data_IF_888815680694
#
_entry.id   IF_888815680694
#
_cell.length_a   1.000
_cell.length_b   1.000
_cell.length_c   1.000
_cell.angle_alpha   90.00
_cell.angle_beta   90.00
_cell.angle_gamma   90.00
#
_symmetry.space_group_name_H-M   'P 1'
#
loop_
_entity.id
_entity.type
_entity.pdbx_description
1 polymer ?
#
# COMPACT_ATOMS: atom_id res chain seq x y z
N UNK A 1 15.53 13.57 -7.40
CA UNK A 1 14.76 12.44 -6.72
C UNK A 1 14.66 11.72 -5.46
N UNK A 2 13.54 11.53 -5.03
CA UNK A 2 13.42 11.76 -3.43
C UNK A 2 12.34 9.81 -3.20
N UNK A 3 13.59 9.36 -2.48
CA UNK A 3 12.92 8.00 -2.12
C UNK A 3 12.51 8.16 -0.86
N UNK A 4 12.41 8.07 -0.02
CA UNK A 4 11.97 8.35 1.39
C UNK A 4 11.49 6.68 1.91
N UNK A 5 11.36 6.72 3.32
CA UNK A 5 11.31 4.84 3.65
C UNK A 5 10.11 4.54 3.20
N UNK A 6 8.95 5.45 2.90
CA UNK A 6 7.80 4.58 2.07
C UNK A 6 7.37 5.22 1.04
N UNK A 7 7.08 4.04 0.26
CA UNK A 7 6.40 4.29 -1.37
C UNK A 7 5.84 5.83 -1.51
N UNK A 8 4.82 6.18 -0.51
CA UNK A 8 4.31 7.63 -0.93
C UNK A 8 5.25 8.63 -0.93
N UNK A 9 6.43 8.81 -0.25
CA UNK A 9 7.10 9.61 -0.26
C UNK A 9 8.37 9.31 -1.38
N UNK A 10 7.97 8.09 -1.94
CA UNK A 10 8.71 7.90 -3.72
C UNK A 10 8.47 8.96 -4.48
N UNK A 11 9.07 10.11 -4.73
CA UNK A 11 8.60 11.21 -5.97
C UNK A 11 9.70 10.50 -7.13
N UNK A 12 10.44 9.48 -7.38
CA UNK A 12 10.84 8.42 -8.48
C UNK A 12 9.95 8.05 -9.34
N UNK A 13 9.86 8.08 -10.77
CA UNK A 13 9.44 6.92 -11.62
C UNK A 13 9.09 6.16 -11.47
N UNK A 14 8.22 5.29 -11.57
CA UNK A 14 7.41 4.15 -11.17
C UNK A 14 7.11 3.40 -12.40
N UNK A 15 7.01 1.74 -12.14
CA UNK A 15 6.70 1.03 -13.37
C UNK A 15 5.61 0.10 -12.36
N UNK A 16 4.46 -0.16 -13.26
CA UNK A 16 3.43 -1.03 -12.92
C UNK A 16 3.61 -2.00 -13.57
N UNK A 17 3.47 -3.15 -13.02
CA UNK A 17 3.00 -4.82 -13.30
C UNK A 17 1.57 -5.13 -13.12
N UNK A 18 1.22 -5.23 -14.33
CA UNK A 18 -0.21 -5.71 -13.96
C UNK A 18 -0.53 -7.33 -14.41
N UNK A 19 -1.20 -7.89 -13.57
CA UNK A 19 -1.56 -9.41 -13.23
C UNK A 19 -3.31 -9.48 -13.95
N UNK A 20 -3.66 -10.66 -13.92
CA UNK A 20 -5.47 -10.40 -14.06
C UNK A 20 -6.03 -10.07 -12.67
N UNK A 21 -4.96 -9.93 -11.83
CA UNK A 21 -6.29 -9.56 -10.76
C UNK A 21 -5.12 -8.58 -10.15
N UNK A 22 -4.65 -8.09 -10.09
CA UNK A 22 -3.37 -6.88 -9.12
C UNK A 22 -2.70 -6.38 -10.10
N UNK A 23 -2.39 -5.04 -9.64
CA UNK A 23 -1.79 -4.16 -10.39
C UNK A 23 -0.64 -3.76 -8.55
N UNK A 24 1.19 -3.93 -9.37
CA UNK A 24 1.74 -3.41 -8.62
C UNK A 24 2.56 -2.31 -9.21
N UNK A 25 2.89 -1.56 -8.24
CA UNK A 25 3.15 -0.66 -8.72
C UNK A 25 4.91 -0.25 -7.93
N UNK A 26 5.86 -0.25 -8.73
CA UNK A 26 7.37 0.06 -7.91
C UNK A 26 8.05 0.99 -8.66
N UNK A 27 8.86 1.62 -7.56
CA UNK A 27 9.43 3.08 -7.91
C UNK A 27 10.92 2.40 -8.11
N UNK A 28 11.18 2.58 -9.52
CA UNK A 28 12.13 1.94 -10.36
C UNK A 28 14.35 1.97 -9.47
N UNK A 29 13.75 3.32 -8.84
CA UNK A 29 15.14 3.42 -7.87
C UNK A 29 14.92 3.01 -6.61
N UNK A 30 14.46 3.47 -5.64
CA UNK A 30 14.35 2.35 -4.25
C UNK A 30 13.11 1.10 -4.37
N UNK A 31 12.97 0.56 -5.57
CA UNK A 31 12.10 -0.52 -5.10
C UNK A 31 10.97 -0.64 -4.33
N UNK A 32 10.62 0.48 -3.54
CA UNK A 32 9.52 0.76 -3.03
C UNK A 32 8.07 0.08 -3.58
N UNK A 33 7.47 -0.69 -3.56
CA UNK A 33 6.19 -1.11 -4.08
C UNK A 33 5.08 -1.15 -3.36
N UNK A 34 3.89 -1.14 -3.87
CA UNK A 34 2.39 -1.41 -2.87
C UNK A 34 1.73 -2.41 -3.97
N UNK A 35 0.86 -2.55 -3.76
CA UNK A 35 -0.60 -3.02 -4.85
C UNK A 35 -1.54 -1.94 -4.72
N UNK A 36 -2.03 -1.81 -5.83
CA UNK A 36 -3.22 -0.39 -5.80
C UNK A 36 -4.31 -1.47 -5.55
N UNK A 37 -5.00 -0.58 -4.73
CA UNK A 37 -6.17 -1.23 -3.90
C UNK A 37 -7.35 -0.96 -5.05
N UNK A 38 -8.14 -1.84 -5.18
CA UNK A 38 -9.24 -1.69 -5.85
C UNK A 38 -10.36 -2.15 -5.18
N UNK A 39 -11.31 -1.18 -5.21
CA UNK A 39 -12.63 -1.17 -4.73
C UNK A 39 -14.22 -1.87 -5.50
N UNK A 40 -13.83 -3.28 -5.22
CA UNK A 40 -14.24 -4.56 -5.59
C UNK A 40 -13.88 -5.82 -6.08
N UNK A 41 -13.65 -6.24 -6.88
CA UNK A 41 -13.44 -7.30 -6.96
C UNK A 41 -11.73 -7.14 -7.56
N UNK A 42 -11.18 -7.18 -9.26
CA UNK A 42 -10.01 -6.99 -9.59
C UNK A 42 -9.93 -6.44 -10.97
N UNK A 43 -8.12 -6.13 -11.47
CA UNK A 43 -8.63 -5.59 -12.59
C UNK A 43 -8.91 -5.86 -13.70
N UNK A 44 -8.82 -7.07 -14.22
CA UNK A 44 -10.20 -7.71 -15.32
C UNK A 44 -10.70 -8.84 -14.50
N UNK A 45 -12.27 -8.30 -13.88
CA UNK A 45 -13.03 -9.80 -13.33
C UNK A 45 -13.27 -10.50 -15.01
N UNK A 46 -13.53 -11.87 -14.35
CA UNK A 46 -13.69 -12.97 -14.94
C UNK A 46 -15.10 -13.82 -14.58
N UNK A 47 -16.51 -12.89 -14.72
CA UNK A 47 -17.91 -13.35 -14.06
C UNK A 47 -18.40 -14.67 -14.72
N UNK A 48 -18.70 -15.68 -14.14
CA UNK A 48 -19.46 -16.55 -13.87
C UNK A 48 -20.56 -16.83 -13.04
N UNK A 49 -21.67 -17.07 -13.20
CA UNK A 49 -22.60 -17.38 -12.27
C UNK A 49 -22.37 -18.38 -11.94
N UNK A 50 -22.70 -19.28 -10.34
CA UNK A 50 -22.18 -20.28 -9.77
C UNK A 50 -23.23 -20.79 -9.04
N UNK A 51 -23.82 -21.96 -8.71
CA UNK A 51 -24.05 -22.44 -7.30
C UNK A 51 -23.48 -22.61 -6.16
N UNK A 52 -23.86 -21.39 -5.34
CA UNK A 52 -22.93 -21.44 -3.95
C UNK A 52 -23.91 -22.34 -2.62
N UNK A 53 -23.79 -22.95 -2.06
CA UNK A 53 -24.66 -23.67 -0.88
C UNK A 53 -24.21 -23.09 0.21
N UNK A 54 -25.65 -22.78 0.51
CA UNK A 54 -25.89 -21.86 1.95
C UNK A 54 -25.49 -23.00 2.96
N UNK A 55 -25.41 -22.21 4.22
CA UNK A 55 -25.58 -23.09 5.41
C UNK A 55 -26.19 -24.06 5.52
N UNK A 56 -27.67 -23.67 5.20
CA UNK A 56 -29.04 -25.04 5.51
C UNK A 56 -28.51 -25.98 4.22
N UNK A 57 -27.75 -26.23 3.27
CA UNK A 57 -27.87 -26.81 2.36
C UNK A 57 -28.40 -26.44 0.93
N UNK A 58 -29.18 -25.39 1.21
CA UNK A 58 -29.40 -24.80 -0.21
C UNK A 58 -28.65 -23.90 -0.82
N UNK A 59 -29.05 -24.02 -2.16
CA UNK A 59 -27.62 -23.34 -2.95
C UNK A 59 -28.46 -21.85 -3.61
N UNK A 60 -27.48 -21.01 -3.35
CA UNK A 60 -27.63 -19.69 -4.08
C UNK A 60 -26.80 -19.59 -5.06
N UNK A 61 -27.84 -18.93 -6.44
CA UNK A 61 -27.01 -18.24 -7.51
C UNK A 61 -26.09 -17.03 -6.93
N UNK A 62 -25.10 -16.72 -7.78
CA UNK A 62 -24.32 -15.51 -7.28
C UNK A 62 -23.26 -15.48 -8.43
N UNK A 63 -22.92 -14.56 -8.74
CA UNK A 63 -21.84 -13.85 -9.47
C UNK A 63 -20.16 -14.53 -9.06
N UNK A 64 -19.67 -14.97 -9.62
CA UNK A 64 -18.57 -15.17 -9.00
C UNK A 64 -17.15 -14.63 -9.95
N UNK A 65 -15.89 -14.49 -9.32
CA UNK A 65 -15.13 -14.05 -10.20
C UNK A 65 -13.79 -15.41 -10.34
N UNK A 66 -13.52 -15.90 -11.38
CA UNK A 66 -12.65 -17.24 -11.39
C UNK A 66 -10.88 -16.92 -11.10
N UNK A 67 -10.69 -14.83 -11.09
CA UNK A 67 -9.72 -14.59 -11.01
C UNK A 67 -9.43 -14.30 -9.62
N UNK A 68 -10.13 -13.41 -9.20
CA UNK A 68 -10.16 -12.96 -7.69
C UNK A 68 -10.50 -13.72 -6.48
N UNK A 69 -11.34 -14.50 -6.76
CA UNK A 69 -12.51 -15.17 -6.03
C UNK A 69 -13.42 -14.48 -5.11
N UNK A 70 -13.67 -13.77 -5.93
CA UNK A 70 -14.96 -12.62 -4.71
C UNK A 70 -16.36 -13.11 -6.06
N UNK A 71 -17.55 -13.31 -4.55
CA UNK A 71 -18.70 -13.46 -4.88
C UNK A 71 -19.42 -11.93 -4.44
N UNK A 72 -20.56 -11.56 -5.44
CA UNK A 72 -21.42 -10.78 -5.54
C UNK A 72 -22.60 -10.93 -4.87
N UNK A 73 -23.15 -10.10 -4.69
CA UNK A 73 -24.92 -10.12 -4.70
C UNK A 73 -25.87 -11.54 -5.07
N UNK A 74 -26.39 -12.14 -4.84
CA UNK A 74 -26.91 -13.38 -5.19
C UNK A 74 -28.39 -12.67 -5.94
N UNK A 75 -28.21 -13.51 -7.17
CA UNK A 75 -29.37 -13.05 -8.68
C UNK A 75 -30.32 -13.78 -8.46
N UNK A 76 -31.69 -13.37 -8.75
CA UNK A 76 -32.79 -14.13 -8.92
C UNK A 76 -32.79 -14.90 -10.43
N UNK A 77 -32.76 -15.70 -11.02
CA UNK A 77 -33.14 -16.55 -12.07
C UNK A 77 -34.30 -16.48 -12.37
N UNK A 78 -34.66 -16.38 -13.67
CA UNK A 78 -35.76 -16.34 -14.33
C UNK A 78 -36.26 -18.23 -14.26
N UNK A 79 -37.21 -18.61 -13.88
CA UNK A 79 -37.59 -20.24 -13.57
C UNK A 79 -38.07 -20.84 -14.92
N UNK A 80 -38.20 -20.12 -16.06
CA UNK A 80 -38.79 -20.40 -16.90
C UNK A 80 -37.89 -20.71 -17.93
N UNK A 81 -36.39 -20.51 -17.35
CA UNK A 81 -34.94 -20.67 -18.02
C UNK A 81 -34.30 -21.86 -17.77
N UNK A 82 -34.97 -22.98 -16.69
CA UNK A 82 -34.11 -23.88 -15.82
C UNK A 82 -33.88 -24.84 -16.60
N UNK A 83 -32.29 -24.67 -17.26
CA UNK A 83 -32.23 -25.88 -17.62
C UNK A 83 -30.17 -25.50 -17.60
N UNK A 84 -29.98 -24.57 -17.30
CA UNK A 84 -28.21 -24.36 -17.30
C UNK A 84 -27.73 -25.12 -15.81
N UNK A 85 -27.10 -25.85 -15.75
CA UNK A 85 -26.00 -26.67 -14.68
C UNK A 85 -25.11 -25.44 -15.00
N UNK A 86 -25.19 -24.84 -13.61
CA UNK A 86 -24.04 -23.76 -12.58
C UNK A 86 -23.19 -24.78 -12.26
N UNK A 87 -21.87 -24.22 -12.70
CA UNK A 87 -20.85 -25.07 -11.32
C UNK A 87 -21.12 -24.44 -10.38
N UNK A 88 -20.84 -26.06 -9.27
CA UNK A 88 -20.43 -25.84 -7.69
C UNK A 88 -19.33 -24.87 -7.53
N UNK A 89 -19.75 -23.59 -6.40
CA UNK A 89 -18.80 -22.94 -5.77
C UNK A 89 -18.84 -23.84 -4.01
N UNK A 90 -17.69 -24.63 -4.20
CA UNK A 90 -17.33 -24.89 -2.71
C UNK A 90 -16.80 -23.84 -2.31
N UNK A 91 -16.46 -23.99 -0.96
CA UNK A 91 -15.34 -23.19 -0.06
C UNK A 91 -14.19 -23.44 -0.42
N UNK A 92 -13.90 -24.68 -0.15
CA UNK A 92 -12.25 -25.66 -0.92
C UNK A 92 -12.16 -24.03 -2.20
N UNK A 93 -12.74 -24.91 -3.57
CA UNK A 93 -12.50 -23.85 -4.42
C UNK A 93 -12.42 -22.38 -4.44
N UNK A 94 -13.16 -21.74 -4.09
CA UNK A 94 -13.00 -20.30 -3.47
C UNK A 94 -11.75 -20.11 -2.60
N UNK A 95 -11.44 -20.64 -1.39
CA UNK A 95 -10.52 -20.45 -1.04
C UNK A 95 -8.97 -20.86 -1.51
N UNK A 96 -8.87 -22.01 -2.06
CA UNK A 96 -8.31 -22.23 -3.15
C UNK A 96 -7.57 -21.07 -4.64
N UNK A 97 -8.49 -20.48 -4.90
CA UNK A 97 -9.00 -19.25 -5.85
C UNK A 97 -8.27 -18.36 -5.07
N UNK A 98 -8.76 -17.82 -3.94
CA UNK A 98 -7.93 -16.68 -2.72
C UNK A 98 -6.85 -16.76 -2.70
N UNK A 99 -6.53 -18.43 -1.93
CA UNK A 99 -4.84 -18.44 -1.49
C UNK A 99 -3.81 -18.73 -3.05
N UNK A 100 -4.68 -18.85 -4.30
CA UNK A 100 -3.76 -18.40 -5.16
C UNK A 100 -2.95 -17.05 -5.71
N UNK A 101 -4.02 -16.23 -5.24
CA UNK A 101 -3.87 -14.49 -5.29
C UNK A 101 -2.75 -14.28 -4.55
N UNK A 102 -2.84 -14.44 -2.82
CA UNK A 102 -2.42 -14.22 -1.97
C UNK A 102 -0.91 -14.80 -2.22
N UNK A 103 -0.70 -16.02 -2.56
CA UNK A 103 0.92 -16.85 -2.85
C UNK A 103 1.69 -15.64 -4.18
N UNK A 104 0.83 -15.25 -5.54
CA UNK A 104 0.85 -14.62 -6.42
C UNK A 104 1.62 -13.13 -6.06
N UNK A 105 1.05 -12.50 -4.84
CA UNK A 105 1.41 -10.90 -4.40
C UNK A 105 2.38 -10.99 -3.10
N UNK A 106 2.36 -12.31 -2.29
CA UNK A 106 3.16 -12.71 -1.76
C UNK A 106 4.89 -12.97 -2.15
N UNK A 107 5.13 -13.86 -3.96
CA UNK A 107 5.65 -14.10 -4.61
C UNK A 107 6.34 -12.38 -4.86
N UNK A 108 5.61 -11.78 -5.72
CA UNK A 108 6.14 -10.41 -6.07
C UNK A 108 6.79 -9.32 -5.15
N UNK A 109 6.11 -9.86 -3.49
CA UNK A 109 6.95 -9.31 -2.51
C UNK A 109 8.55 -9.82 -2.28
N UNK A 110 8.31 -10.69 -2.52
CA UNK A 110 9.75 -11.69 -2.22
C UNK A 110 10.71 -11.24 -2.86
N UNK A 111 10.48 -11.14 -4.52
CA UNK A 111 11.07 -10.26 -5.70
C UNK A 111 11.46 -9.08 -5.38
N UNK A 112 10.41 -8.12 -5.35
CA UNK A 112 11.13 -6.58 -5.11
C UNK A 112 12.08 -6.93 -3.50
N UNK A 113 11.95 -7.56 -2.86
CA UNK A 113 12.48 -8.06 -1.32
C UNK A 113 14.10 -8.29 -1.74
N UNK A 114 14.12 -9.39 -2.54
CA UNK A 114 15.10 -9.94 -3.15
C UNK A 114 15.82 -8.75 -4.14
N UNK A 115 15.65 -8.23 -5.08
CA UNK A 115 15.81 -7.16 -5.53
C UNK A 115 16.12 -6.13 -4.48
N UNK A 116 15.44 -5.09 -3.68
CA UNK A 116 16.24 -4.57 -3.12
C UNK A 116 17.36 -4.96 -1.97
N UNK A 117 17.59 -5.87 -1.34
CA UNK A 117 18.72 -6.48 -1.02
C UNK A 117 20.24 -6.35 -2.49
N UNK A 118 19.36 -6.78 -3.37
CA UNK A 118 20.30 -6.89 -4.36
C UNK A 118 21.25 -6.20 -5.25
N UNK A 119 20.00 -4.76 -5.58
CA UNK A 119 20.21 -3.78 -6.48
C UNK A 119 19.92 -2.35 -5.61
N UNK A 120 20.04 -2.20 -4.11
CA UNK A 120 19.52 -0.89 -3.73
C UNK A 120 20.92 -0.09 -3.95
N UNK A 121 20.69 0.81 -4.52
CA UNK A 121 21.61 1.71 -5.99
C UNK A 121 22.75 2.07 -5.42
N UNK A 122 23.94 2.16 -5.29
CA UNK A 122 25.12 2.87 -4.93
C UNK A 122 24.49 4.78 -4.78
N UNK A 123 23.37 4.95 -5.69
CA UNK A 123 23.03 6.09 -5.58
C UNK A 123 21.64 6.66 -4.46
N UNK A 124 21.52 5.60 -4.09
CA UNK A 124 20.18 5.27 -2.92
C UNK A 124 21.07 5.23 -1.54
N UNK A 125 22.21 4.83 -1.39
CA UNK A 125 23.39 4.76 -0.32
C UNK A 125 24.07 6.49 -0.27
N UNK A 126 24.39 6.42 -1.48
CA UNK A 126 25.28 7.94 -1.62
C UNK A 126 23.96 8.78 -1.05
N UNK A 127 22.69 8.88 -1.62
CA UNK A 127 21.41 10.25 -1.21
C UNK A 127 21.04 9.24 0.50
N UNK A 128 20.93 8.46 0.70
CA UNK A 128 20.94 7.99 2.09
C UNK A 128 22.65 8.75 3.17
N UNK A 129 23.22 7.89 2.55
CA UNK A 129 24.07 9.17 3.58
C UNK A 129 24.28 10.40 3.64
N UNK A 130 24.49 11.16 2.33
CA UNK A 130 24.16 12.79 2.18
C UNK A 130 23.13 13.59 2.73
N UNK A 131 21.57 12.65 3.12
CA UNK A 131 20.73 13.29 3.75
C UNK A 131 20.78 12.89 5.44
N UNK A 132 21.47 11.87 5.27
CA UNK A 132 21.87 11.26 7.28
C UNK A 132 23.03 12.64 7.51
N UNK A 133 24.04 12.58 6.42
CA UNK A 133 25.31 14.38 6.86
C UNK A 133 24.11 15.21 7.05
N UNK A 134 23.36 15.85 5.88
CA UNK A 134 22.52 16.83 6.04
C UNK A 134 21.32 16.83 7.35
N UNK A 135 20.98 15.81 7.92
CA UNK A 135 20.52 15.95 9.14
C UNK A 135 21.49 16.48 10.79
N UNK A 136 22.52 15.94 10.34
CA UNK A 136 23.70 16.62 11.44
C UNK A 136 24.22 18.15 10.57
N UNK A 137 23.77 19.03 10.23
CA UNK A 137 24.88 19.86 9.75
C UNK A 137 23.93 20.81 10.47
N UNK A 138 24.42 22.28 11.12
CA UNK A 138 24.03 23.24 12.07
C UNK A 138 22.79 23.94 11.20
N UNK A 139 22.77 24.15 9.90
CA UNK A 139 21.54 23.88 9.24
C UNK A 139 20.30 23.84 9.26
N UNK A 140 20.32 22.57 9.54
CA UNK A 140 19.07 21.52 9.63
C UNK A 140 18.92 22.23 11.05
N UNK A 141 19.68 21.81 12.36
CA UNK A 141 19.34 21.99 13.30
C UNK A 141 18.91 23.35 13.90
N UNK A 142 19.26 24.38 13.02
CA UNK A 142 18.03 25.46 13.34
C UNK A 142 16.97 25.92 12.59
N UNK A 143 17.02 24.82 11.83
CA UNK A 143 15.19 24.95 10.63
C UNK A 143 14.70 24.28 11.97
N UNK A 144 14.97 22.87 12.54
CA UNK A 144 14.27 22.04 13.21
C UNK A 144 13.59 22.63 14.24
N UNK A 145 14.56 23.17 15.02
CA UNK A 145 14.50 24.33 16.21
C UNK A 145 13.44 25.60 16.35
N UNK A 146 13.34 26.17 14.61
CA UNK A 146 12.10 27.00 14.57
C UNK A 146 10.84 26.43 14.66
N UNK A 147 10.82 24.95 13.84
CA UNK A 147 9.24 24.48 13.53
C UNK A 147 9.10 23.76 15.17
N UNK A 148 9.84 23.29 16.02
CA UNK A 148 9.69 23.18 17.74
C UNK A 148 9.22 24.31 18.22
N UNK A 149 9.94 25.20 18.00
CA UNK A 149 9.47 26.59 18.84
C UNK A 149 8.24 27.14 18.08
N UNK A 150 7.75 27.07 17.14
CA UNK A 150 6.36 27.83 16.05
C UNK A 150 5.47 26.28 17.12
N UNK A 151 5.51 25.48 17.06
CA UNK A 151 4.27 24.65 17.35
C UNK A 151 4.64 24.78 19.13
N UNK A 152 5.07 25.43 19.55
CA UNK A 152 5.27 25.06 21.52
C UNK A 152 6.32 24.09 21.61
N UNK A 153 6.15 23.34 20.41
CA UNK A 153 6.76 21.84 21.11
C UNK A 153 5.60 21.00 21.43
N UNK A 154 4.43 21.03 20.76
CA UNK A 154 3.14 20.65 20.80
C UNK A 154 3.30 19.70 19.41
N UNK A 155 2.97 18.50 19.79
CA UNK A 155 2.63 17.03 18.72
C UNK A 155 1.80 17.64 17.60
N UNK A 156 1.83 17.99 16.46
CA UNK A 156 0.75 19.01 15.57
C UNK A 156 -0.16 17.53 15.06
N UNK A 157 0.72 16.21 15.34
CA UNK A 157 -0.54 15.28 14.81
C UNK A 157 -1.40 14.38 15.86
N UNK A 158 -1.13 14.52 16.88
CA UNK A 158 -2.01 14.69 18.38
C UNK A 158 -2.61 15.76 19.33
N UNK A 159 -2.15 16.53 18.88
CA UNK A 159 -2.18 17.74 19.77
C UNK A 159 -1.98 17.69 21.34
N UNK A 160 -1.65 16.93 21.84
CA UNK A 160 -1.83 16.26 23.20
C UNK A 160 -0.10 16.10 23.84
N UNK A 161 0.37 15.39 22.90
CA UNK A 161 1.76 15.13 23.17
C UNK A 161 3.22 16.13 23.41
N UNK A 162 4.15 16.04 23.79
CA UNK A 162 5.41 16.90 23.26
C UNK A 162 5.98 16.33 21.99
N UNK A 163 6.05 17.47 21.39
CA UNK A 163 7.05 17.09 19.98
C UNK A 163 8.18 17.09 20.25
N UNK A 164 9.22 15.76 19.81
CA UNK A 164 10.34 15.71 20.58
C UNK A 164 11.23 15.63 19.03
N UNK A 165 10.57 15.22 17.68
CA UNK A 165 10.79 14.85 16.52
C UNK A 165 10.16 16.20 15.22
N UNK A 166 11.10 16.52 14.63
CA UNK A 166 10.41 17.26 12.89
C UNK A 166 10.23 16.25 11.75
N UNK A 167 9.25 16.50 11.37
CA UNK A 167 9.17 15.51 9.86
C UNK A 167 8.36 15.90 8.46
N UNK A 168 9.30 15.94 7.42
CA UNK A 168 9.11 16.66 6.50
C UNK A 168 7.66 15.94 5.95
N UNK A 169 6.87 16.95 5.56
CA UNK A 169 5.29 16.79 5.03
C UNK A 169 5.49 16.47 3.45
N UNK A 170 6.86 17.01 2.81
CA UNK A 170 7.47 16.66 1.48
C UNK A 170 8.58 17.06 1.27
N UNK A 171 9.45 15.67 0.82
CA UNK A 171 10.68 15.88 0.76
C UNK A 171 11.27 16.86 -0.55
N UNK A 172 10.04 17.20 -1.60
CA UNK A 172 10.45 18.03 -2.79
C UNK A 172 11.41 18.97 -2.83
N UNK A 173 11.54 19.47 -1.62
CA UNK A 173 12.49 21.35 -1.65
C UNK A 173 13.60 20.59 -0.57
N UNK A 174 13.98 19.41 -0.46
CA UNK A 174 14.95 18.97 0.41
C UNK A 174 16.48 19.65 0.47
N UNK A 175 16.82 20.07 1.57
CA UNK A 175 18.13 20.86 1.52
C UNK A 175 17.78 22.57 1.42
N UNK A 176 16.60 22.79 0.96
CA UNK A 176 16.09 24.02 0.77
C UNK A 176 14.60 24.17 0.84
N UNK A 177 14.42 23.23 1.96
CA UNK A 177 13.12 23.29 2.97
C UNK A 177 12.74 24.48 3.13
N UNK A 178 11.42 25.09 2.93
CA UNK A 178 10.19 25.93 3.53
C UNK A 178 9.96 25.43 5.23
N UNK A 179 9.56 26.02 5.96
CA UNK A 179 9.43 25.71 7.62
C UNK A 179 8.01 25.11 7.40
N UNK A 180 7.11 25.77 6.54
CA UNK A 180 5.70 24.62 6.36
C UNK A 180 6.18 23.46 5.73
N UNK A 181 7.14 23.17 5.11
CA UNK A 181 6.99 21.79 4.30
C UNK A 181 7.05 21.24 6.07
N UNK A 182 7.78 21.38 6.73
CA UNK A 182 7.87 20.72 8.04
C UNK A 182 7.13 20.83 9.12
N UNK A 183 6.79 19.44 9.88
CA UNK A 183 5.78 18.99 11.27
C UNK A 183 6.37 18.85 12.36
N UNK A 184 5.74 19.63 13.67
CA UNK A 184 6.58 18.71 14.98
C UNK A 184 5.63 18.04 15.46
N UNK A 185 6.32 16.82 15.77
CA UNK A 185 5.61 15.28 15.80
C UNK A 185 6.27 14.52 16.73
N UNK A 186 5.40 14.07 17.55
CA UNK A 186 6.24 12.96 18.97
C UNK A 186 6.72 12.07 17.88
N UNK A 187 7.12 10.83 18.97
CA UNK A 187 7.67 9.76 18.44
C UNK A 187 6.39 8.64 18.03
N UNK A 188 5.34 8.81 18.65
CA UNK A 188 4.76 7.53 18.48
C UNK A 188 4.07 8.31 17.21
N UNK A 189 3.34 9.93 17.15
CA UNK A 189 3.13 9.78 15.33
C UNK A 189 4.02 10.13 14.50
N UNK A 190 5.38 10.38 14.99
CA UNK A 190 6.16 9.89 13.70
C UNK A 190 6.37 8.80 13.54
N UNK A 191 6.39 7.52 14.40
CA UNK A 191 6.68 6.03 14.02
C UNK A 191 5.21 5.97 13.10
N UNK A 192 4.19 5.97 13.37
CA UNK A 192 2.63 6.00 12.25
C UNK A 192 2.79 6.64 11.00
N UNK A 193 3.10 7.76 10.73
CA UNK A 193 3.57 8.09 9.98
C UNK A 193 4.43 7.37 8.74
N UNK A 194 5.30 6.97 9.18
CA UNK A 194 6.31 5.85 8.46
C UNK A 194 5.42 4.46 8.50
N UNK A 195 4.75 4.11 9.51
CA UNK A 195 4.60 3.11 9.61
C UNK A 195 2.63 2.59 10.09
N UNK A 196 2.09 3.27 8.77
CA UNK A 196 0.78 3.27 9.09
C UNK A 196 0.19 1.63 9.63
N UNK A 197 -0.76 1.97 10.48
CA UNK A 197 -1.20 0.85 10.77
C UNK A 197 -2.57 0.64 9.77
N UNK A 198 -2.57 -0.49 9.20
CA UNK A 198 -3.84 -0.78 8.22
C UNK A 198 -4.61 -1.58 8.93
N UNK A 199 -5.92 -0.80 8.75
CA UNK A 199 -6.75 -1.31 9.97
C UNK A 199 -8.04 -2.22 8.61
#
# INVERSE_FOLDING_TARGET
MICGNNFFDCSGNKTEYKTKCDTFIVCNHCLNGRTKDYEGCCINPDIIHVNQPNVNGTPSKKPFCKNCGSTFKAVKFDHNKEHLELPLLTKEVQETIRTNRNNKVKKFREWIDGRRRTETSPLLEEYNSKYNEYLKTPEWKVKRDKVLKRDNYICQGCLENKATQVHHITYQNIYNEPLFDLVSVCDACHHNIHFPIQD
#
